data_IF_036168014735
#
_entry.id   IF_036168014735
#
_cell.length_a   1.000
_cell.length_b   1.000
_cell.length_c   1.000
_cell.angle_alpha   90.00
_cell.angle_beta   90.00
_cell.angle_gamma   90.00
#
_symmetry.space_group_name_H-M   'P 1'
#
loop_
_entity.id
_entity.type
_entity.pdbx_description
1 polymer ?
#
# COMPACT_ATOMS: atom_id res chain seq x y z
N UNK A 1 -10.73 6.08 -12.33
CA UNK A 1 -9.94 5.82 -13.73
C UNK A 1 -8.69 5.01 -13.75
N UNK A 2 -7.93 4.83 -12.91
CA UNK A 2 -6.85 4.51 -13.23
C UNK A 2 -7.01 2.32 -12.55
N UNK A 3 -7.71 2.34 -11.39
CA UNK A 3 -7.96 1.22 -11.16
C UNK A 3 -8.77 0.16 -11.93
N UNK A 4 -9.65 1.04 -12.92
CA UNK A 4 -10.46 0.27 -13.22
C UNK A 4 -9.63 0.20 -15.33
N UNK A 5 -9.22 0.86 -15.40
CA UNK A 5 -8.38 0.85 -16.95
C UNK A 5 -6.83 -0.40 -17.10
N UNK A 6 -7.03 -1.20 -16.45
CA UNK A 6 -5.75 -1.84 -16.25
C UNK A 6 -4.12 -1.38 -16.61
N UNK A 7 -3.97 -0.05 -15.92
CA UNK A 7 -3.40 0.46 -16.33
C UNK A 7 -1.60 -0.02 -14.92
N UNK A 8 -1.05 0.18 -15.43
CA UNK A 8 0.37 0.03 -14.71
C UNK A 8 0.76 1.57 -14.16
N UNK A 9 0.46 1.73 -12.68
CA UNK A 9 1.04 2.72 -12.02
C UNK A 9 2.24 2.68 -11.59
N UNK A 10 3.27 3.62 -11.29
CA UNK A 10 4.32 3.58 -10.69
C UNK A 10 4.31 4.60 -9.76
N UNK A 11 4.48 4.73 -8.75
CA UNK A 11 4.50 6.05 -7.83
C UNK A 11 5.70 6.28 -7.06
N UNK A 12 7.12 7.07 -7.19
CA UNK A 12 7.82 7.02 -6.57
C UNK A 12 8.28 8.46 -5.59
N UNK A 13 7.59 7.99 -4.14
CA UNK A 13 8.06 8.66 -3.09
C UNK A 13 9.11 8.76 -2.15
N UNK A 14 10.40 8.97 -3.13
CA UNK A 14 11.84 8.73 -2.69
C UNK A 14 12.27 10.20 -1.71
N UNK A 15 12.19 9.47 -0.62
CA UNK A 15 13.18 10.49 0.40
C UNK A 15 13.89 11.13 0.41
N UNK A 16 14.94 10.71 -0.43
CA UNK A 16 15.88 11.57 -1.43
C UNK A 16 15.70 12.84 -1.94
N UNK A 17 14.80 12.77 -2.14
CA UNK A 17 14.11 13.74 -3.59
C UNK A 17 12.91 14.78 -2.69
N UNK A 18 12.38 14.01 -1.70
CA UNK A 18 10.93 14.88 -1.04
C UNK A 18 11.18 15.26 0.09
N UNK A 19 12.23 14.58 0.80
CA UNK A 19 11.99 14.70 2.64
C UNK A 19 11.47 13.81 3.24
N UNK A 20 11.88 13.59 3.46
CA UNK A 20 10.87 12.14 5.02
C UNK A 20 9.86 12.87 4.39
N UNK A 21 9.07 13.81 5.80
CA UNK A 21 7.98 14.38 6.06
C UNK A 21 6.60 14.52 4.54
N UNK A 22 7.57 14.77 3.64
CA UNK A 22 6.81 14.72 2.35
C UNK A 22 6.72 13.43 1.95
N UNK A 23 7.66 12.87 1.79
CA UNK A 23 7.37 11.08 1.50
C UNK A 23 6.40 10.45 1.98
N UNK A 24 6.24 10.60 3.35
CA UNK A 24 5.32 9.54 4.17
C UNK A 24 3.84 10.80 4.25
N UNK A 25 3.88 11.92 4.28
CA UNK A 25 2.25 13.03 3.98
C UNK A 25 1.92 12.11 2.32
N UNK A 26 2.75 12.26 1.26
CA UNK A 26 2.38 11.91 0.04
C UNK A 26 1.65 10.72 0.01
N UNK A 27 2.58 9.44 0.20
CA UNK A 27 2.45 8.08 -0.19
C UNK A 27 1.40 8.29 0.61
N UNK A 28 1.31 8.43 1.87
CA UNK A 28 -0.59 8.22 2.65
C UNK A 28 -1.65 8.97 2.45
N UNK A 29 -1.56 9.86 1.79
CA UNK A 29 -2.64 10.59 0.89
C UNK A 29 -2.58 9.85 -0.51
N UNK A 30 -1.71 9.28 -1.07
CA UNK A 30 -1.92 8.49 -2.27
C UNK A 30 -2.14 7.04 -2.20
N UNK A 31 -1.62 5.88 -1.32
CA UNK A 31 -2.38 5.20 -0.47
C UNK A 31 -4.17 5.52 -0.08
N UNK A 32 -4.49 6.46 0.34
CA UNK A 32 -5.69 6.97 0.89
C UNK A 32 -6.59 6.76 -0.65
N UNK A 33 -6.06 7.72 -1.37
CA UNK A 33 -7.08 7.79 -2.54
C UNK A 33 -7.14 6.62 -3.23
N UNK A 34 -5.85 5.41 -3.31
CA UNK A 34 -6.04 4.40 -4.06
C UNK A 34 -7.31 3.55 -3.34
N UNK A 35 -7.22 3.82 -2.01
CA UNK A 35 -8.56 3.06 -1.26
C UNK A 35 -9.91 3.16 -1.20
N UNK A 36 -10.04 4.58 -1.39
CA UNK A 36 -11.46 5.63 -1.82
C UNK A 36 -11.83 5.02 -2.82
N UNK A 37 -10.76 5.32 -4.15
CA UNK A 37 -11.36 4.47 -5.66
C UNK A 37 -11.75 3.32 -5.80
N UNK A 38 -11.04 2.46 -4.70
CA UNK A 38 -11.37 0.76 -4.34
C UNK A 38 -12.74 0.54 -3.71
N UNK A 39 -13.06 1.16 -2.73
CA UNK A 39 -14.33 1.44 -2.08
C UNK A 39 -15.28 1.90 -2.83
N UNK A 40 -14.92 3.41 -3.78
CA UNK A 40 -16.01 3.50 -4.66
C UNK A 40 -16.37 2.43 -5.55
N UNK A 41 -15.88 1.63 -5.61
CA UNK A 41 -16.37 0.21 -6.42
C UNK A 41 -17.60 -0.84 -5.60
N UNK A 42 -17.80 -0.41 -4.12
CA UNK A 42 -18.98 -1.25 -3.57
C UNK A 42 -20.49 -0.78 -4.23
N UNK A 43 -20.56 -0.02 -5.38
CA UNK A 43 -21.70 -0.19 -5.68
C UNK A 43 -21.85 -1.02 -7.07
N UNK A 44 -20.76 -1.64 -7.79
CA UNK A 44 -20.89 -3.05 -8.49
C UNK A 44 -20.69 -4.47 -7.58
N UNK A 45 -21.41 -5.05 -8.66
CA UNK A 45 -21.44 -6.46 -8.42
C UNK A 45 -19.99 -6.71 -8.15
N UNK A 46 -19.85 -7.64 -7.33
CA UNK A 46 -18.67 -8.13 -7.44
C UNK A 46 -18.03 -9.11 -8.15
N UNK A 47 -18.46 -9.43 -9.04
CA UNK A 47 -17.97 -10.46 -10.41
C UNK A 47 -17.36 -9.20 -11.83
N UNK A 48 -18.07 -7.98 -11.17
CA UNK A 48 -17.70 -6.68 -12.27
C UNK A 48 -16.67 -6.39 -11.95
N UNK A 49 -16.20 -6.34 -10.08
CA UNK A 49 -14.86 -5.59 -9.54
C UNK A 49 -13.77 -6.13 -10.05
N UNK A 50 -12.81 -5.54 -10.94
CA UNK A 50 -11.37 -5.78 -11.22
C UNK A 50 -10.69 -5.82 -10.47
N UNK A 51 -9.79 -6.99 -10.21
CA UNK A 51 -8.22 -7.21 -9.21
C UNK A 51 -7.33 -5.38 -9.74
N UNK A 52 -7.14 -5.63 -8.97
CA UNK A 52 -6.04 -4.23 -8.21
C UNK A 52 -5.00 -4.74 -7.37
N UNK A 53 -3.53 -4.91 -7.95
CA UNK A 53 -2.56 -5.27 -7.14
C UNK A 53 -1.74 -3.84 -6.61
N UNK A 54 -1.73 -3.60 -5.61
CA UNK A 54 -1.07 -2.71 -4.89
C UNK A 54 0.78 -2.65 -4.22
N UNK A 55 1.24 -2.89 -4.37
CA UNK A 55 2.65 -2.67 -3.72
C UNK A 55 3.88 -2.04 -3.46
N UNK A 56 3.57 -1.87 -2.26
CA UNK A 56 4.06 -0.59 -0.92
C UNK A 56 5.57 -1.64 -0.58
N UNK A 57 6.36 -0.45 -0.98
CA UNK A 57 8.00 -1.12 -0.60
C UNK A 57 8.15 0.42 0.51
N UNK A 58 8.92 -0.36 1.62
CA UNK A 58 8.93 0.60 2.58
C UNK A 58 7.82 0.68 3.41
N UNK A 59 7.16 0.04 3.45
CA UNK A 59 4.92 0.67 4.33
C UNK A 59 5.48 0.61 5.34
N UNK A 60 6.63 0.95 6.30
CA UNK A 60 6.54 1.54 7.80
C UNK A 60 6.31 3.20 7.64
N UNK A 61 6.87 3.46 6.65
CA UNK A 61 7.22 5.00 6.06
C UNK A 61 5.34 5.59 5.88
N UNK A 62 4.26 4.56 5.50
CA UNK A 62 2.94 5.33 5.31
C UNK A 62 1.86 4.44 6.22
N UNK A 63 2.28 3.85 7.03
CA UNK A 63 1.33 3.02 7.76
C UNK A 63 0.90 3.74 9.08
N UNK A 64 0.07 4.36 8.64
CA UNK A 64 -1.15 5.03 10.39
C UNK A 64 -1.90 4.36 10.42
N UNK A 65 -2.16 4.25 11.25
CA UNK A 65 -3.94 3.92 11.84
C UNK A 65 -4.87 3.15 11.22
N UNK A 66 -5.13 4.36 10.24
CA UNK A 66 -6.14 4.29 9.48
C UNK A 66 -5.96 3.22 8.22
N UNK A 67 -4.65 2.87 8.13
CA UNK A 67 -4.18 1.36 7.43
C UNK A 67 -4.86 0.12 7.40
N UNK A 68 -4.85 -0.09 9.21
CA UNK A 68 -5.53 -1.35 9.43
C UNK A 68 -7.11 -1.28 9.19
N UNK A 69 -7.83 -0.40 8.59
CA UNK A 69 -9.14 -0.90 7.88
C UNK A 69 -8.71 -0.77 6.53
N UNK A 70 -7.57 -0.63 5.95
CA UNK A 70 -7.64 -1.14 4.95
C UNK A 70 -7.14 -2.49 4.62
N UNK A 71 -6.50 -3.04 5.45
CA UNK A 71 -5.84 -4.31 5.70
C UNK A 71 -7.14 -5.52 5.68
N UNK A 72 -8.05 -4.95 6.81
CA UNK A 72 -9.19 -5.76 7.00
C UNK A 72 -10.45 -5.88 5.93
N UNK A 73 -10.33 -4.55 5.35
CA UNK A 73 -11.67 -4.72 4.32
C UNK A 73 -11.00 -4.88 2.61
N UNK A 74 -10.26 -4.71 2.30
CA UNK A 74 -9.41 -4.34 1.02
C UNK A 74 -10.02 -5.59 0.30
N UNK A 75 -9.76 -6.88 0.35
CA UNK A 75 -10.70 -7.73 -0.03
C UNK A 75 -11.85 -8.02 -0.71
N UNK A 76 -12.63 -7.23 -0.07
CA UNK A 76 -14.16 -7.01 -0.70
C UNK A 76 -14.37 -6.02 -2.17
N UNK A 77 -13.43 -5.35 -2.11
CA UNK A 77 -13.29 -4.11 -3.06
C UNK A 77 -12.01 -4.67 -4.15
N UNK A 78 -11.75 -6.42 -4.06
CA UNK A 78 -10.85 -6.82 -5.03
C UNK A 78 -9.30 -5.83 -5.11
N UNK A 79 -8.57 -5.13 -3.89
CA UNK A 79 -7.23 -4.60 -3.81
C UNK A 79 -6.71 -5.44 -3.04
N UNK A 80 -5.73 -5.73 -3.70
CA UNK A 80 -4.73 -6.90 -3.39
C UNK A 80 -3.43 -5.98 -2.71
N UNK A 81 -3.49 -6.48 -1.42
CA UNK A 81 -2.00 -5.73 -1.42
C UNK A 81 -0.69 -6.74 -0.96
N UNK A 82 0.69 -6.12 -0.99
CA UNK A 82 1.47 -6.23 -1.33
C UNK A 82 2.11 -5.26 -0.35
N UNK A 83 3.04 -6.05 0.59
CA UNK A 83 3.89 -4.79 1.64
C UNK A 83 5.03 -5.02 2.28
N UNK A 84 6.37 -4.70 1.70
CA UNK A 84 7.18 -4.97 2.74
C UNK A 84 7.84 -3.63 3.19
N UNK A 85 8.51 -4.05 4.35
CA UNK A 85 9.17 -3.14 5.61
C UNK A 85 10.50 -3.78 5.91
N UNK A 86 11.36 -3.16 6.69
CA UNK A 86 12.33 -4.08 7.33
C UNK A 86 12.49 -4.41 8.83
N UNK A 87 11.88 -3.96 9.84
CA UNK A 87 11.69 -3.95 11.17
C UNK A 87 10.26 -3.80 11.64
N UNK A 88 10.03 -5.04 12.15
CA UNK A 88 8.31 -4.69 12.77
C UNK A 88 8.14 -3.72 14.01
N UNK A 89 9.64 -3.60 14.33
CA UNK A 89 9.24 -2.16 15.59
C UNK A 89 8.94 -0.93 15.18
N UNK A 90 9.28 -0.73 13.71
CA UNK A 90 8.85 0.35 12.93
C UNK A 90 6.98 0.83 12.76
N UNK A 91 6.62 -0.45 13.12
CA UNK A 91 5.14 -0.49 12.82
C UNK A 91 4.39 -0.19 13.87
N UNK A 92 3.13 0.92 13.91
CA UNK A 92 2.36 1.02 15.35
C UNK A 92 2.01 -0.54 15.64
N UNK A 93 1.49 -0.87 16.55
CA UNK A 93 1.23 -2.00 17.34
C UNK A 93 -0.33 -2.41 16.74
N UNK A 94 -1.22 -1.34 16.75
CA UNK A 94 -2.48 -1.99 15.79
C UNK A 94 -2.04 -2.07 14.50
N UNK A 95 -1.55 -1.70 13.79
CA UNK A 95 -1.22 -2.60 12.53
C UNK A 95 -0.20 -3.47 12.33
N UNK A 96 0.67 -4.11 13.48
CA UNK A 96 1.37 -4.82 13.31
C UNK A 96 0.26 -6.12 14.02
N UNK A 97 -0.48 -6.06 14.55
CA UNK A 97 -1.43 -7.00 14.61
C UNK A 97 -2.43 -6.95 13.99
N UNK A 98 -2.76 -6.46 13.24
CA UNK A 98 -3.83 -6.37 12.18
C UNK A 98 -3.56 -6.71 10.92
N UNK A 99 -2.09 -6.77 10.55
CA UNK A 99 -1.15 -7.81 10.03
C UNK A 99 -1.10 -9.30 9.71
N UNK A 100 -0.67 -9.72 10.70
CA UNK A 100 -0.52 -10.91 11.12
C UNK A 100 -2.13 -11.75 11.37
N UNK A 101 -3.48 -10.77 11.61
CA UNK A 101 -4.71 -11.47 11.64
C UNK A 101 -5.78 -11.44 10.28
N UNK A 102 -5.11 -10.86 9.08
CA UNK A 102 -5.43 -10.24 7.90
C UNK A 102 -4.29 -10.82 7.00
N UNK A 103 -3.17 -11.00 6.82
CA UNK A 103 -2.66 -11.67 5.52
C UNK A 103 -2.47 -12.94 5.17
N UNK A 104 -3.34 -13.68 4.12
CA UNK A 104 -2.88 -14.96 3.69
C UNK A 104 -1.00 -15.50 3.60
N UNK A 105 -0.44 -14.22 3.41
CA UNK A 105 1.15 -15.31 2.71
C UNK A 105 2.37 -14.13 3.62
N UNK A 106 3.13 -14.77 4.33
CA UNK A 106 4.38 -14.11 5.08
C UNK A 106 5.69 -14.63 4.22
N UNK A 107 6.35 -13.63 3.79
CA UNK A 107 7.34 -14.01 3.66
C UNK A 107 8.43 -13.49 4.42
N UNK A 108 9.50 -14.04 4.91
CA UNK A 108 10.78 -13.52 5.42
C UNK A 108 11.99 -13.82 5.15
N UNK A 109 13.01 -12.55 5.06
CA UNK A 109 14.15 -12.85 4.85
C UNK A 109 15.01 -12.67 6.51
N UNK A 110 16.28 -13.17 6.24
CA UNK A 110 17.00 -12.74 7.75
C UNK A 110 16.56 -11.68 8.41
N UNK A 111 16.37 -12.05 9.41
CA UNK A 111 15.75 -10.68 10.36
C UNK A 111 16.81 -10.77 11.33
N UNK A 112 17.03 -9.74 12.70
CA UNK A 112 17.02 -9.84 13.63
C UNK A 112 16.08 -10.18 15.12
N UNK A 113 16.94 -10.49 16.20
CA UNK A 113 16.29 -11.73 17.19
C UNK A 113 15.18 -10.95 17.40
N UNK A 114 14.92 -10.12 17.78
CA UNK A 114 13.39 -9.17 18.24
C UNK A 114 12.39 -9.75 17.42
N UNK A 115 12.49 -9.33 15.93
CA UNK A 115 11.55 -9.67 15.09
C UNK A 115 11.55 -11.23 14.40
N UNK A 116 12.31 -12.17 14.77
CA UNK A 116 13.06 -13.90 14.86
C UNK A 116 12.08 -14.09 15.50
N UNK A 117 11.55 -13.46 17.05
CA UNK A 117 11.07 -14.51 17.72
C UNK A 117 9.34 -14.05 17.99
N UNK A 118 8.98 -13.22 17.07
CA UNK A 118 7.84 -12.27 16.44
C UNK A 118 7.58 -13.86 15.74
N UNK A 119 8.33 -13.80 14.48
CA UNK A 119 8.49 -14.69 13.36
C UNK A 119 7.70 -15.54 13.68
N UNK A 120 8.20 -16.29 14.53
CA UNK A 120 8.61 -17.90 14.98
C UNK A 120 7.01 -18.20 15.97
N UNK A 121 6.28 -17.23 15.91
CA UNK A 121 4.82 -17.79 16.28
C UNK A 121 4.08 -17.85 15.24
N UNK A 122 4.56 -17.30 14.14
CA UNK A 122 3.81 -17.48 12.97
C UNK A 122 4.05 -18.50 12.29
N UNK A 123 5.63 -19.25 12.87
CA UNK A 123 5.97 -20.59 11.19
C UNK A 123 6.08 -21.33 11.99
N UNK A 124 6.04 -21.95 13.55
CA UNK A 124 6.34 -22.77 14.20
C UNK A 124 5.16 -24.09 14.03
N UNK A 125 5.40 -25.29 13.71
CA UNK A 125 6.79 -25.49 14.44
C UNK A 125 7.59 -26.20 13.56
N UNK A 126 7.67 -25.59 12.09
CA UNK A 126 8.32 -25.89 11.11
C UNK A 126 10.07 -24.64 11.30
N UNK A 127 10.30 -23.68 11.56
CA UNK A 127 11.30 -22.44 11.56
C UNK A 127 10.63 -21.99 13.49
N UNK A 128 12.06 -22.00 14.10
CA UNK A 128 12.56 -21.48 15.69
C UNK A 128 12.79 -20.06 14.89
N UNK A 129 12.89 -19.01 15.86
CA UNK A 129 14.10 -17.56 15.80
C UNK A 129 14.93 -17.98 15.50
N UNK A 130 15.95 -19.04 15.65
CA UNK A 130 17.25 -19.47 15.68
C UNK A 130 17.04 -19.46 14.00
N UNK A 131 16.51 -20.12 13.76
CA UNK A 131 16.29 -20.01 11.92
C UNK A 131 16.72 -18.96 11.08
N UNK A 132 15.48 -17.69 11.34
CA UNK A 132 15.67 -16.51 11.05
C UNK A 132 16.86 -15.69 11.19
N UNK A 133 17.66 -15.48 11.92
CA UNK A 133 18.40 -14.90 12.49
C UNK A 133 19.62 -15.48 11.36
N UNK A 134 20.14 -16.58 11.59
CA UNK A 134 20.87 -17.06 9.94
C UNK A 134 20.54 -17.99 8.98
N UNK A 135 19.57 -17.18 8.42
CA UNK A 135 19.17 -17.38 7.17
C UNK A 135 20.52 -16.78 6.74
N UNK A 136 20.46 -17.83 5.07
CA UNK A 136 21.51 -16.81 4.34
C UNK A 136 21.03 -15.84 3.06
N UNK A 137 22.13 -15.22 3.26
CA UNK A 137 21.15 -14.26 1.85
C UNK A 137 20.63 -14.80 0.35
N UNK A 138 19.62 -13.92 0.39
CA UNK A 138 18.81 -14.76 -0.65
C UNK A 138 17.52 -15.54 -0.72
N UNK A 139 18.11 -16.10 0.38
CA UNK A 139 16.84 -17.35 1.01
C UNK A 139 15.80 -16.39 1.96
N UNK A 140 14.71 -17.21 1.81
CA UNK A 140 13.92 -16.85 2.82
C UNK A 140 12.68 -17.99 3.29
N UNK A 141 11.91 -17.61 4.38
CA UNK A 141 10.81 -18.90 4.50
C UNK A 141 9.34 -18.66 4.57
N UNK A 142 8.55 -19.00 3.67
CA UNK A 142 7.39 -18.46 3.42
C UNK A 142 6.33 -19.43 3.73
N UNK A 143 5.32 -18.85 4.58
CA UNK A 143 3.77 -19.50 5.37
C UNK A 143 2.64 -18.72 4.60
N UNK A 144 2.00 -19.32 3.80
CA UNK A 144 1.20 -19.00 2.88
C UNK A 144 -0.26 -19.55 3.19
N UNK A 145 -1.42 -19.46 2.69
CA UNK A 145 -2.73 -20.16 2.22
C UNK A 145 -2.80 -19.92 0.99
N UNK A 146 -3.35 -21.57 0.91
CA UNK A 146 -3.78 -21.56 -0.50
C UNK A 146 -4.75 -22.88 -0.36
N UNK A 147 -5.82 -22.14 -1.64
CA UNK A 147 -7.41 -22.58 -1.23
C UNK A 147 -8.11 -22.60 -0.04
N UNK A 148 -7.32 -21.65 0.80
CA UNK A 148 -8.19 -21.44 1.72
C UNK A 148 -7.70 -22.26 3.13
N UNK A 149 -6.53 -22.84 2.45
CA UNK A 149 -5.73 -24.07 4.07
C UNK A 149 -4.67 -23.25 4.23
N UNK A 150 -3.85 -22.85 5.37
CA UNK A 150 -2.56 -22.70 5.66
C UNK A 150 -1.65 -24.10 5.13
N UNK A 151 -1.02 -23.94 4.01
CA UNK A 151 0.42 -24.33 3.71
C UNK A 151 1.41 -24.81 5.38
N UNK A 152 2.10 -25.61 5.19
CA UNK A 152 3.00 -26.07 6.07
C UNK A 152 4.44 -24.70 5.67
N UNK A 153 5.13 -24.02 6.62
CA UNK A 153 5.75 -23.34 5.97
C UNK A 153 6.99 -24.06 5.59
N UNK A 154 7.47 -23.48 4.48
CA UNK A 154 8.75 -23.99 3.94
C UNK A 154 9.86 -22.92 3.14
N UNK A 155 11.01 -23.32 3.40
CA UNK A 155 12.00 -22.40 2.61
C UNK A 155 12.43 -22.31 0.88
N UNK A 156 12.81 -21.24 0.35
CA UNK A 156 12.73 -20.67 -1.02
C UNK A 156 14.26 -19.81 -1.17
N UNK A 157 14.28 -19.72 -2.35
CA UNK A 157 15.26 -18.64 -2.42
C UNK A 157 14.98 -17.70 -3.69
N UNK A 158 15.38 -16.31 -3.85
CA UNK A 158 14.79 -15.97 -5.50
C UNK A 158 15.94 -16.06 -6.05
N UNK A 159 15.32 -15.79 -7.50
CA UNK A 159 15.84 -15.82 -8.56
C UNK A 159 16.76 -14.24 -8.82
N UNK A 160 17.51 -14.92 -9.66
CA UNK A 160 18.51 -13.10 -10.31
C UNK A 160 17.01 -12.72 -10.98
N UNK A 161 17.14 -11.16 -11.28
CA UNK A 161 16.29 -10.68 -12.08
C UNK A 161 16.72 -10.84 -13.82
N UNK A 162 15.15 -10.76 -14.78
CA UNK A 162 16.21 -11.24 -15.91
C UNK A 162 16.24 -9.61 -16.09
N UNK A 163 17.62 -9.73 -16.93
CA UNK A 163 18.40 -8.92 -17.77
C UNK A 163 17.48 -8.32 -18.98
N UNK A 164 17.13 -7.45 -18.99
CA UNK A 164 16.63 -6.31 -20.08
C UNK A 164 17.63 -5.52 -21.00
N UNK A 165 17.34 -5.77 -21.44
CA UNK A 165 18.36 -4.81 -22.79
C UNK A 165 17.87 -3.61 -23.47
N UNK A 166 16.46 -3.54 -23.14
CA UNK A 166 15.94 -2.00 -23.22
C UNK A 166 15.88 -1.30 -21.96
N UNK A 167 16.33 0.49 -22.01
CA UNK A 167 16.36 0.88 -21.23
C UNK A 167 15.14 2.06 -21.31
N UNK A 168 13.77 1.72 -20.95
CA UNK A 168 12.35 2.46 -21.27
C UNK A 168 12.40 3.97 -19.95
N UNK A 169 13.38 3.84 -19.42
CA UNK A 169 12.78 4.92 -18.34
C UNK A 169 12.82 6.12 -18.60
N UNK A 170 13.66 6.35 -19.60
CA UNK A 170 13.70 8.18 -20.05
C UNK A 170 11.90 8.17 -20.85
N UNK A 171 11.71 6.89 -21.50
CA UNK A 171 10.57 6.54 -23.02
C UNK A 171 9.22 7.03 -21.67
N UNK A 172 9.28 5.97 -20.49
CA UNK A 172 7.91 6.34 -19.58
C UNK A 172 8.07 7.38 -18.38
N UNK A 173 9.33 7.75 -18.29
CA UNK A 173 9.46 9.25 -17.65
C UNK A 173 8.37 10.66 -18.61
N UNK A 174 9.13 10.64 -19.72
CA UNK A 174 8.44 11.70 -20.95
C UNK A 174 6.95 11.14 -20.98
N UNK A 175 6.40 10.64 -21.40
CA UNK A 175 5.13 9.55 -21.54
C UNK A 175 4.25 10.14 -20.50
N UNK A 176 4.76 9.68 -19.81
CA UNK A 176 3.39 9.68 -17.96
C UNK A 176 3.67 11.67 -17.98
N UNK A 177 5.02 12.34 -18.05
CA UNK A 177 4.79 13.54 -18.02
C UNK A 177 3.63 14.58 -18.82
N UNK A 178 4.12 14.03 -20.68
CA UNK A 178 3.31 14.58 -21.49
C UNK A 178 1.66 14.67 -21.16
N UNK A 179 1.25 12.87 -20.61
CA UNK A 179 -0.22 12.68 -20.44
C UNK A 179 -0.56 13.42 -19.09
N UNK A 180 0.29 13.34 -17.86
CA UNK A 180 -0.67 13.37 -16.57
C UNK A 180 0.17 14.36 -15.37
N UNK A 181 1.53 15.20 -16.10
CA UNK A 181 2.11 15.94 -15.70
C UNK A 181 1.39 18.16 -16.39
N UNK A 182 1.56 18.93 -15.53
CA UNK A 182 1.57 20.26 -15.56
C UNK A 182 2.83 20.39 -15.42
N UNK A 183 3.28 21.63 -16.19
CA UNK A 183 4.20 22.27 -16.42
C UNK A 183 4.37 22.98 -14.60
N UNK A 184 5.67 23.01 -13.99
CA UNK A 184 5.75 24.00 -12.77
C UNK A 184 5.01 25.03 -12.75
N UNK A 185 5.64 26.28 -13.68
CA UNK A 185 5.25 27.87 -13.42
C UNK A 185 3.50 27.76 -13.67
N UNK A 186 2.91 26.85 -14.29
CA UNK A 186 1.64 27.05 -14.11
C UNK A 186 1.15 26.76 -12.76
N UNK A 187 1.37 25.29 -12.38
CA UNK A 187 1.05 25.12 -10.76
C UNK A 187 1.05 26.31 -9.76
N UNK A 188 2.31 26.95 -9.98
CA UNK A 188 2.59 27.76 -8.95
C UNK A 188 1.78 28.97 -9.12
N UNK A 189 1.34 29.43 -10.28
CA UNK A 189 0.31 30.29 -10.86
C UNK A 189 -0.68 30.23 -9.64
N UNK A 190 -1.73 28.79 -10.16
CA UNK A 190 -2.86 28.37 -9.85
C UNK A 190 -2.57 28.43 -8.35
N UNK A 191 -1.46 28.13 -7.47
CA UNK A 191 -1.75 28.19 -5.91
C UNK A 191 -1.23 29.62 -5.72
N UNK A 192 -1.05 30.62 -6.13
CA UNK A 192 -0.77 31.72 -5.70
C UNK A 192 -2.25 32.42 -6.35
N UNK A 193 -2.67 31.92 -7.05
CA UNK A 193 -4.03 32.76 -7.16
C UNK A 193 -5.21 32.53 -6.39
N UNK A 194 -4.54 30.99 -6.12
CA UNK A 194 -5.77 30.31 -5.18
C UNK A 194 -5.51 31.29 -3.21
N UNK A 195 -4.31 31.56 -3.10
CA UNK A 195 -3.82 32.50 -1.91
C UNK A 195 -4.46 33.38 -1.80
N UNK A 196 -4.22 34.44 -2.70
CA UNK A 196 -5.16 35.71 -3.18
C UNK A 196 -6.68 35.85 -3.08
N UNK A 197 -7.16 34.63 -3.75
CA UNK A 197 -8.69 34.90 -3.68
C UNK A 197 -9.15 34.39 -2.46
N UNK A 198 -8.50 34.51 -1.41
CA UNK A 198 -8.94 34.18 0.34
C UNK A 198 -10.22 32.95 -0.03
N UNK A 199 -10.42 32.44 1.50
CA UNK A 199 -11.42 31.51 1.68
C UNK A 199 -13.17 31.21 0.65
N UNK A 200 -12.95 30.95 -0.08
CA UNK A 200 -14.25 31.05 -1.07
C UNK A 200 -15.25 30.16 0.40
N UNK A 201 -16.30 30.80 0.62
CA UNK A 201 -17.59 30.79 1.61
C UNK A 201 -17.75 29.34 0.99
N UNK A 202 -17.86 28.56 2.04
CA UNK A 202 -18.47 26.88 2.19
C UNK A 202 -19.83 27.99 1.77
N UNK A 203 -20.52 27.01 0.37
CA UNK A 203 -22.02 26.86 -0.02
C UNK A 203 -22.56 26.56 1.78
N UNK A 204 -23.29 27.50 2.06
CA UNK A 204 -24.28 26.80 3.21
C UNK A 204 -25.30 25.89 3.02
N UNK A 205 -24.86 24.56 3.49
CA UNK A 205 -25.64 23.17 3.53
C UNK A 205 -27.14 23.93 4.02
N UNK A 206 -27.94 23.65 2.85
CA UNK A 206 -29.47 24.35 3.59
C UNK A 206 -29.88 22.75 4.34
N UNK A 207 -30.00 22.55 5.58
CA UNK A 207 -30.13 21.78 6.14
C UNK A 207 -31.67 21.82 6.26
N UNK A 208 -32.33 20.65 5.29
CA UNK A 208 -33.49 21.03 5.40
C UNK A 208 -34.15 20.05 6.68
N UNK A 209 -34.61 20.68 7.61
CA UNK A 209 -35.21 20.05 8.46
C UNK A 209 -36.40 18.64 8.31
N UNK A 210 -35.43 17.88 8.73
CA UNK A 210 -36.96 16.46 8.14
C UNK A 210 -37.82 16.82 9.58
N UNK A 211 -39.26 17.36 9.03
CA UNK A 211 -40.31 17.44 9.65
C UNK A 211 -40.98 16.10 9.30
N UNK A 212 -40.98 15.42 9.57
CA UNK A 212 -41.83 14.31 10.39
C UNK A 212 -41.70 13.29 10.67
N UNK A 213 -42.34 12.09 11.97
CA UNK A 213 -41.83 11.26 12.44
C UNK A 213 -42.71 9.98 11.54
N UNK A 214 -41.75 9.16 11.34
CA UNK A 214 -42.22 7.51 10.61
C UNK A 214 -42.83 7.29 11.95
N UNK A 215 -44.32 6.75 11.57
CA UNK A 215 -45.00 5.82 12.41
C UNK A 215 -44.70 4.71 11.63
#
# INVERSE_FOLDING_TARGET
EIINSEKILIANFSIGKLGEENSALLGAMFITRVWQAAVARASLPESERKDTFLYIDEFQNFATGAFSNILSEARKYKLNLTMAHQYMAQLPDEVRSTIFGNVGSIISFRVGGEDAVILEKEYKPTFIAEDFMNLDMRNFYIKMTVDGQTATPFSGRTIDFPKSDMDLINDVIRTSRERWARPKSEVEKDIAQQETAGPQSTPEVKTQAFSEPLI
#
